data_IF_846696678845
#
_entry.id   IF_846696678845
#
_cell.length_a   1.000
_cell.length_b   1.000
_cell.length_c   1.000
_cell.angle_alpha   90.00
_cell.angle_beta   90.00
_cell.angle_gamma   90.00
#
_symmetry.space_group_name_H-M   'P 1'
#
loop_
_entity.id
_entity.type
_entity.pdbx_description
1 polymer ?
#
# COMPACT_ATOMS: atom_id res chain seq x y z
N UNK A 1 3.74 -16.20 -40.96
CA UNK A 1 2.56 -17.11 -39.94
C UNK A 1 3.73 -16.70 -38.83
N UNK A 2 2.74 -15.70 -37.56
CA UNK A 2 2.94 -15.50 -36.35
C UNK A 2 3.92 -16.25 -35.37
N UNK A 3 4.95 -15.92 -34.46
CA UNK A 3 4.23 -15.98 -33.19
C UNK A 3 5.81 -15.13 -32.12
N UNK A 4 5.18 -13.92 -32.16
CA UNK A 4 5.83 -12.64 -31.24
C UNK A 4 5.34 -13.24 -29.77
N UNK A 5 6.15 -14.33 -29.65
CA UNK A 5 5.60 -15.05 -27.92
C UNK A 5 5.72 -13.40 -27.31
N UNK A 6 5.04 -12.37 -26.73
CA UNK A 6 4.56 -12.20 -25.41
C UNK A 6 5.28 -12.93 -24.41
N UNK A 7 6.43 -12.81 -23.36
CA UNK A 7 6.39 -12.63 -22.54
C UNK A 7 7.36 -11.58 -21.60
N UNK A 8 6.78 -10.49 -21.51
CA UNK A 8 7.75 -10.09 -20.88
C UNK A 8 7.59 -10.19 -19.10
N UNK A 9 8.27 -11.46 -19.15
CA UNK A 9 8.89 -11.81 -17.30
C UNK A 9 9.57 -11.01 -16.74
N UNK A 10 9.05 -10.04 -16.11
CA UNK A 10 9.72 -9.44 -15.61
C UNK A 10 10.01 -9.89 -14.06
N UNK A 11 11.27 -10.71 -13.97
CA UNK A 11 11.73 -11.31 -13.08
C UNK A 11 12.21 -10.43 -11.97
N UNK A 12 11.45 -10.15 -10.79
CA UNK A 12 10.86 -9.89 -9.59
C UNK A 12 12.38 -10.30 -8.76
N UNK A 13 13.66 -10.29 -8.96
CA UNK A 13 14.57 -10.39 -8.25
C UNK A 13 14.40 -10.28 -6.44
N UNK A 14 13.47 -10.85 -5.82
CA UNK A 14 13.40 -10.62 -4.09
C UNK A 14 14.72 -10.87 -3.51
N UNK A 15 15.40 -9.66 -3.11
CA UNK A 15 16.28 -10.18 -2.29
C UNK A 15 15.37 -10.64 -0.76
N UNK A 16 15.64 -11.94 -0.94
CA UNK A 16 14.72 -11.89 0.62
C UNK A 16 16.75 -12.15 1.28
N UNK A 17 17.01 -11.13 1.96
CA UNK A 17 18.04 -10.89 2.84
C UNK A 17 17.39 -11.45 4.43
N UNK A 18 17.28 -12.69 4.83
CA UNK A 18 16.86 -12.87 5.92
C UNK A 18 18.48 -12.47 6.79
N UNK A 19 18.47 -11.52 7.57
CA UNK A 19 19.10 -11.27 8.87
C UNK A 19 19.32 -12.35 9.73
N UNK A 20 19.85 -13.35 9.29
CA UNK A 20 20.31 -14.53 10.31
C UNK A 20 21.55 -13.88 11.25
N UNK A 21 21.08 -13.55 12.29
CA UNK A 21 21.93 -14.36 13.53
C UNK A 21 21.47 -15.55 13.82
N UNK A 22 22.01 -16.34 13.28
CA UNK A 22 21.98 -18.03 13.60
C UNK A 22 22.83 -18.05 14.86
N UNK A 23 22.10 -17.65 16.50
CA UNK A 23 22.66 -18.41 17.48
C UNK A 23 23.05 -19.74 17.26
N UNK A 24 23.82 -20.69 16.67
CA UNK A 24 24.28 -22.21 16.90
C UNK A 24 23.92 -22.61 18.34
N UNK A 25 22.65 -23.40 18.18
CA UNK A 25 22.29 -24.31 19.27
C UNK A 25 21.87 -25.26 18.51
N UNK A 26 22.36 -26.33 18.16
CA UNK A 26 22.08 -27.78 17.73
C UNK A 26 20.52 -28.13 18.89
N UNK A 27 19.50 -28.14 18.38
CA UNK A 27 18.43 -29.05 18.99
C UNK A 27 17.15 -28.96 17.36
N UNK A 28 16.80 -30.25 17.50
CA UNK A 28 15.68 -30.54 16.58
C UNK A 28 14.06 -29.86 16.71
N UNK A 29 13.73 -29.08 15.74
CA UNK A 29 12.04 -29.14 15.58
C UNK A 29 11.65 -27.51 16.18
N UNK A 30 12.38 -27.00 15.84
CA UNK A 30 11.91 -25.23 15.84
C UNK A 30 12.16 -24.08 14.63
N UNK A 31 12.14 -24.51 13.92
CA UNK A 31 12.63 -23.95 12.59
C UNK A 31 11.10 -23.48 11.42
N UNK A 32 10.63 -22.17 12.25
CA UNK A 32 9.90 -21.17 11.63
C UNK A 32 10.31 -20.76 9.99
N UNK A 33 10.67 -21.52 9.27
CA UNK A 33 10.99 -21.48 7.76
C UNK A 33 10.30 -20.12 7.24
N UNK A 34 11.45 -19.10 7.11
CA UNK A 34 10.64 -18.02 6.09
C UNK A 34 9.70 -18.75 4.74
N UNK A 35 9.66 -19.97 4.18
CA UNK A 35 8.29 -20.17 4.04
C UNK A 35 7.27 -20.39 4.35
N UNK A 36 6.88 -21.31 5.43
CA UNK A 36 6.43 -21.67 6.66
C UNK A 36 5.62 -19.69 7.11
N UNK A 37 6.22 -18.86 6.84
CA UNK A 37 5.80 -17.47 7.49
C UNK A 37 5.16 -17.09 6.50
N UNK A 38 5.45 -16.56 5.23
CA UNK A 38 4.91 -16.55 3.68
C UNK A 38 3.50 -17.57 3.52
N UNK A 39 3.67 -18.61 4.10
CA UNK A 39 2.40 -19.56 3.49
C UNK A 39 1.28 -19.15 4.67
N UNK A 40 1.41 -19.16 6.14
CA UNK A 40 0.98 -18.54 6.64
C UNK A 40 0.45 -17.11 6.55
N UNK A 41 0.64 -16.21 6.34
CA UNK A 41 0.03 -14.60 5.08
C UNK A 41 -0.78 -15.04 4.44
N UNK A 42 -1.01 -16.10 3.64
CA UNK A 42 -1.47 -16.24 2.44
C UNK A 42 -3.27 -16.20 2.87
N UNK A 43 -4.17 -15.67 2.30
CA UNK A 43 -5.61 -16.12 2.75
C UNK A 43 -5.92 -14.52 2.83
N UNK A 44 -7.43 -14.87 3.35
CA UNK A 44 -8.62 -13.24 3.48
C UNK A 44 -8.51 -13.12 4.86
N UNK A 45 -8.13 -11.65 4.93
CA UNK A 45 -8.22 -10.91 6.12
C UNK A 45 -9.70 -9.58 6.12
N UNK A 46 -9.84 -9.68 7.38
CA UNK A 46 -11.08 -8.83 8.02
C UNK A 46 -10.68 -8.02 9.57
N UNK A 47 -10.44 -6.54 9.36
CA UNK A 47 -10.16 -5.82 10.22
C UNK A 47 -10.63 -4.36 9.78
N UNK A 48 -9.65 -3.36 10.19
CA UNK A 48 -10.36 -2.00 10.02
C UNK A 48 -8.93 -1.07 9.12
N UNK A 49 -9.51 0.05 8.69
CA UNK A 49 -8.38 1.08 7.84
C UNK A 49 -8.72 2.59 8.70
N UNK A 50 -7.62 2.58 9.15
CA UNK A 50 -7.87 4.16 9.75
C UNK A 50 -6.84 5.11 8.18
N UNK A 51 -7.00 6.48 8.83
CA UNK A 51 -5.71 6.93 8.22
C UNK A 51 -5.17 8.68 8.99
N UNK A 52 -4.39 9.30 8.72
CA UNK A 52 -4.07 10.52 9.54
C UNK A 52 -3.41 11.55 8.18
N UNK A 53 -3.92 12.62 8.62
CA UNK A 53 -3.08 13.65 7.93
C UNK A 53 -2.97 15.11 8.70
N UNK A 54 -1.96 15.73 8.65
CA UNK A 54 -1.41 17.02 9.52
C UNK A 54 -1.54 16.28 11.06
N UNK A 55 -2.75 17.19 11.65
CA UNK A 55 -2.94 16.71 13.13
C UNK A 55 -3.72 15.90 13.66
N UNK A 56 -4.53 15.35 12.20
CA UNK A 56 -6.15 14.73 12.44
C UNK A 56 -6.08 13.27 12.19
N UNK A 57 -6.77 12.60 13.08
CA UNK A 57 -6.67 10.93 12.36
C UNK A 57 -8.05 10.30 12.78
N UNK A 58 -8.33 10.08 11.10
CA UNK A 58 -9.63 8.84 10.98
C UNK A 58 -9.69 7.79 11.30
N UNK A 59 -10.30 6.88 12.18
CA UNK A 59 -10.10 5.34 12.57
C UNK A 59 -11.84 5.06 12.46
N UNK A 60 -11.59 3.38 11.89
CA UNK A 60 -12.05 2.65 11.77
C UNK A 60 -13.41 1.75 10.85
N UNK A 61 -12.90 2.38 9.74
CA UNK A 61 -13.70 2.19 8.35
C UNK A 61 -13.76 0.28 8.47
N UNK A 62 -14.54 -0.55 8.18
CA UNK A 62 -14.40 -1.81 7.85
C UNK A 62 -13.68 -2.24 6.64
N UNK A 63 -12.97 -2.72 6.67
CA UNK A 63 -12.36 -3.55 5.30
C UNK A 63 -11.57 -4.95 5.56
N UNK A 64 -11.70 -5.50 4.17
CA UNK A 64 -10.81 -6.77 4.31
C UNK A 64 -10.12 -6.65 3.00
N UNK A 65 -8.63 -7.93 3.13
CA UNK A 65 -8.28 -7.78 1.95
C UNK A 65 -7.54 -9.48 1.77
N UNK A 66 -7.08 -9.56 0.97
CA UNK A 66 -6.54 -11.03 0.06
C UNK A 66 -5.40 -10.53 0.27
N UNK A 67 -4.33 -11.79 0.69
CA UNK A 67 -2.53 -11.83 0.71
C UNK A 67 -2.81 -13.16 -0.52
N UNK A 68 -1.80 -13.40 -1.48
CA UNK A 68 -1.57 -14.41 -2.39
C UNK A 68 -0.22 -14.96 -3.02
N UNK A 69 -0.40 -15.95 -3.37
CA UNK A 69 1.11 -16.14 -3.65
C UNK A 69 2.01 -15.29 -3.83
N UNK A 70 1.66 -14.71 -4.97
CA UNK A 70 2.37 -13.64 -5.00
C UNK A 70 3.02 -12.59 -4.51
N UNK A 71 2.38 -12.41 -2.84
CA UNK A 71 2.78 -12.01 -1.52
C UNK A 71 2.35 -10.58 -2.49
N UNK A 72 1.29 -10.40 -3.13
CA UNK A 72 0.26 -9.14 -3.28
C UNK A 72 -1.12 -9.35 -2.92
N UNK A 73 -0.99 -8.07 -1.74
CA UNK A 73 -2.09 -7.56 -0.55
C UNK A 73 -3.05 -7.14 -1.84
N UNK A 74 -4.15 -7.12 -1.66
CA UNK A 74 -5.31 -7.02 -2.73
C UNK A 74 -6.00 -6.56 -1.49
N UNK A 75 -6.44 -4.83 -1.86
CA UNK A 75 -7.52 -4.00 -1.02
C UNK A 75 -8.68 -3.80 -2.25
N UNK A 76 -9.62 -4.49 -2.20
CA UNK A 76 -10.21 -4.33 -3.09
C UNK A 76 -11.46 -3.05 -3.61
N UNK A 77 -11.82 -2.57 -2.43
CA UNK A 77 -12.30 -1.33 -2.13
C UNK A 77 -11.42 -0.05 -1.51
N UNK A 78 -10.59 0.17 -1.64
CA UNK A 78 -9.33 1.26 -1.16
C UNK A 78 -9.95 2.81 -1.65
N UNK A 79 -10.51 3.51 -0.65
CA UNK A 79 -11.42 4.61 -0.48
C UNK A 79 -11.22 5.96 -1.07
N UNK A 80 -9.92 5.80 -2.28
CA UNK A 80 -9.62 6.81 -2.69
C UNK A 80 -9.70 8.20 -2.49
N UNK A 81 -11.24 8.59 -2.45
CA UNK A 81 -11.70 10.03 -1.95
C UNK A 81 -10.66 10.47 -0.39
N UNK A 82 -10.10 9.28 0.29
CA UNK A 82 -9.60 10.07 1.29
C UNK A 82 -8.26 10.83 1.27
N UNK A 83 -7.80 10.67 -0.36
CA UNK A 83 -6.65 11.85 -0.24
C UNK A 83 -6.97 13.02 -0.33
N UNK A 84 -8.67 13.22 -0.67
CA UNK A 84 -8.39 14.39 -0.50
C UNK A 84 -8.34 15.42 0.61
N UNK A 85 -8.16 14.47 1.70
CA UNK A 85 -7.99 15.69 3.00
C UNK A 85 -5.78 15.75 2.73
N UNK A 86 -5.23 15.39 1.62
CA UNK A 86 -3.81 15.62 1.29
C UNK A 86 -4.12 17.06 0.73
N UNK A 87 -4.84 17.62 0.61
CA UNK A 87 -5.13 18.88 0.15
C UNK A 87 -5.31 20.07 0.73
N UNK A 88 -4.37 21.16 0.81
CA UNK A 88 -4.29 21.83 2.07
C UNK A 88 -5.46 23.03 1.72
N UNK A 89 -5.30 23.47 0.73
CA UNK A 89 -6.49 24.32 -0.36
C UNK A 89 -8.01 23.68 -0.15
N UNK A 90 -8.76 23.96 0.63
CA UNK A 90 -9.66 23.54 1.22
C UNK A 90 -10.86 24.93 0.40
N UNK A 91 -10.18 25.67 -0.23
CA UNK A 91 -10.48 27.10 -0.63
C UNK A 91 -10.46 28.24 0.11
N UNK A 92 -8.90 28.10 0.97
CA UNK A 92 -8.37 29.93 1.35
C UNK A 92 -8.21 30.97 0.42
N UNK A 93 -8.12 30.45 -0.63
CA UNK A 93 -8.37 31.86 -1.47
C UNK A 93 -9.40 32.44 -2.43
N UNK A 94 -10.51 31.56 -1.76
CA UNK A 94 -12.45 31.92 -2.50
C UNK A 94 -12.43 31.18 -3.52
N UNK A 95 -11.25 29.77 -4.34
CA UNK A 95 -12.00 28.87 -5.06
C UNK A 95 -11.36 27.67 -4.53
N UNK A 96 -12.15 26.80 -4.65
CA UNK A 96 -11.85 25.42 -4.38
C UNK A 96 -10.59 24.45 -5.32
N UNK A 97 -9.81 23.78 -4.57
CA UNK A 97 -8.48 23.67 -6.21
C UNK A 97 -9.50 22.49 -6.62
N UNK A 98 -9.44 22.60 -8.00
CA UNK A 98 -10.04 21.26 -8.81
C UNK A 98 -9.66 20.29 -8.58
N UNK A 99 -8.08 19.65 -8.38
CA UNK A 99 -7.77 18.66 -7.77
C UNK A 99 -8.45 17.92 -6.05
N UNK A 100 -8.37 18.64 -5.66
CA UNK A 100 -9.48 18.58 -3.98
C UNK A 100 -11.36 18.32 -4.43
N UNK A 101 -12.00 19.05 -5.02
CA UNK A 101 -13.09 18.40 -5.87
C UNK A 101 -12.65 16.94 -6.61
N UNK A 102 -11.75 16.59 -6.93
CA UNK A 102 -11.81 15.74 -8.24
C UNK A 102 -11.23 14.46 -6.92
N UNK A 103 -11.07 14.65 -5.93
CA UNK A 103 -10.68 13.48 -4.96
C UNK A 103 -12.16 13.17 -4.36
N UNK A 104 -12.80 14.17 -4.40
CA UNK A 104 -13.68 13.42 -2.69
C UNK A 104 -14.48 13.26 -3.94
N UNK A 105 -14.67 12.96 -5.13
CA UNK A 105 -15.80 12.33 -6.05
C UNK A 105 -14.75 11.22 -7.09
N UNK A 106 -13.57 10.52 -6.39
CA UNK A 106 -12.88 9.93 -6.49
C UNK A 106 -13.34 8.22 -6.37
N UNK A 107 -13.57 7.11 -6.69
CA UNK A 107 -14.26 5.67 -6.78
C UNK A 107 -13.54 4.89 -6.18
N UNK A 108 -13.72 3.99 -4.78
CA UNK A 108 -13.12 3.38 -4.69
C UNK A 108 -12.87 1.89 -5.44
N UNK A 109 -11.63 1.62 -5.41
CA UNK A 109 -11.48 0.87 -6.12
C UNK A 109 -9.76 -0.20 -5.68
N UNK A 110 -9.38 -1.10 -6.53
CA UNK A 110 -8.34 -2.13 -5.50
C UNK A 110 -7.28 -1.21 -5.26
N UNK A 111 -6.47 -1.20 -4.05
CA UNK A 111 -5.49 -0.85 -3.95
C UNK A 111 -4.77 -2.38 -3.81
N UNK A 112 -3.31 -2.16 -4.56
CA UNK A 112 -2.65 -3.25 -4.74
C UNK A 112 -1.53 -2.88 -3.77
N UNK A 113 -0.71 -3.84 -2.82
CA UNK A 113 0.46 -3.57 -1.94
C UNK A 113 1.02 -5.19 -2.15
N UNK A 114 2.64 -4.82 -2.80
CA UNK A 114 3.74 -5.85 -3.13
C UNK A 114 4.24 -5.64 -1.53
N UNK A 115 4.70 -7.12 -1.09
CA UNK A 115 5.47 -7.31 -0.21
C UNK A 115 6.91 -7.33 -1.10
N UNK A 116 7.93 -6.94 -0.61
CA UNK A 116 9.13 -6.76 -1.20
C UNK A 116 10.08 -7.56 -0.40
N UNK A 117 10.00 -7.47 1.01
CA UNK A 117 10.72 -8.51 1.94
C UNK A 117 10.42 -8.31 2.52
N UNK A 118 11.01 -9.08 4.48
CA UNK A 118 10.43 -9.30 5.62
C UNK A 118 11.80 -9.78 6.20
N UNK A 119 11.85 -9.41 7.64
CA UNK A 119 12.70 -9.44 8.74
C UNK A 119 11.91 -10.41 10.08
N UNK A 120 12.54 -11.73 9.93
CA UNK A 120 12.06 -12.26 11.04
C UNK A 120 12.68 -12.62 12.39
N UNK A 121 11.64 -12.49 13.38
CA UNK A 121 11.63 -12.66 14.68
C UNK A 121 10.74 -13.25 15.76
N UNK A 122 11.00 -13.79 17.06
CA UNK A 122 10.35 -15.13 17.06
C UNK A 122 8.76 -15.34 17.19
N UNK A 123 7.93 -14.46 17.15
CA UNK A 123 6.53 -14.26 16.89
C UNK A 123 5.83 -13.65 15.76
N UNK A 124 7.05 -12.85 14.97
CA UNK A 124 6.34 -11.63 14.36
C UNK A 124 7.13 -11.51 13.08
N UNK A 125 7.03 -11.33 12.15
CA UNK A 125 7.26 -10.41 10.71
C UNK A 125 7.29 -9.33 10.44
N UNK A 126 8.57 -8.38 10.16
CA UNK A 126 8.33 -7.09 10.02
C UNK A 126 8.63 -7.07 8.32
N UNK A 127 7.24 -5.86 7.89
CA UNK A 127 7.22 -6.62 6.19
C UNK A 127 7.57 -5.12 5.67
N UNK A 128 8.31 -5.27 4.47
CA UNK A 128 8.44 -4.28 3.44
C UNK A 128 7.93 -4.35 2.44
N UNK A 129 7.17 -3.42 2.42
CA UNK A 129 5.68 -3.28 1.79
C UNK A 129 5.80 -1.96 0.57
N UNK A 130 5.29 -1.95 -0.45
CA UNK A 130 5.40 -1.33 -1.91
C UNK A 130 3.96 -1.04 -1.80
N UNK A 131 2.99 0.01 -1.62
CA UNK A 131 1.86 0.40 -1.64
C UNK A 131 1.75 1.02 -3.48
N UNK A 132 0.76 0.36 -4.43
CA UNK A 132 0.81 1.27 -6.19
C UNK A 132 -0.41 1.55 -5.85
N UNK A 133 -0.46 3.00 -5.50
CA UNK A 133 -1.57 3.80 -5.62
C UNK A 133 -1.31 4.73 -7.09
N UNK A 134 -2.37 3.82 -7.83
CA UNK A 134 -2.99 4.44 -8.98
C UNK A 134 -4.66 4.02 -9.24
N UNK A 135 -5.51 5.46 -9.86
CA UNK A 135 -7.22 5.35 -9.94
C UNK A 135 -7.01 6.58 -10.55
N UNK A 136 -7.88 6.50 -11.41
CA UNK A 136 -8.49 7.15 -12.24
C UNK A 136 -9.54 8.59 -11.31
N UNK A 137 -9.27 10.08 -11.76
CA UNK A 137 -10.27 11.02 -11.39
C UNK A 137 -10.53 11.91 -12.47
N UNK A 138 -11.75 12.54 -12.69
CA UNK A 138 -12.01 13.29 -13.55
C UNK A 138 -11.49 14.89 -13.10
N UNK A 139 -11.24 15.69 -14.00
CA UNK A 139 -11.28 16.98 -13.26
C UNK A 139 -11.07 17.82 -14.74
N UNK A 140 -12.20 18.79 -14.82
CA UNK A 140 -12.57 19.70 -15.92
C UNK A 140 -13.22 18.63 -17.34
N UNK A 141 -13.45 17.67 -17.02
CA UNK A 141 -14.58 16.84 -18.16
C UNK A 141 -13.96 15.67 -18.34
N UNK A 142 -12.37 15.95 -18.17
CA UNK A 142 -11.16 14.94 -18.78
C UNK A 142 -10.95 13.89 -17.47
N UNK A 143 -10.79 12.51 -18.15
CA UNK A 143 -9.90 11.38 -17.01
C UNK A 143 -8.61 11.85 -17.66
N UNK A 144 -7.93 11.55 -15.97
CA UNK A 144 -6.36 11.45 -15.45
C UNK A 144 -6.34 10.14 -15.14
N UNK A 145 -4.71 9.66 -15.27
CA UNK A 145 -4.27 8.65 -13.92
C UNK A 145 -3.66 9.05 -12.78
N UNK A 146 -3.93 8.95 -11.79
CA UNK A 146 -3.26 9.66 -10.31
C UNK A 146 -2.32 8.44 -10.36
N UNK A 147 -1.16 8.70 -9.79
CA UNK A 147 -0.22 8.03 -9.38
C UNK A 147 0.20 8.63 -7.87
N UNK A 148 0.29 7.85 -7.11
CA UNK A 148 0.63 7.91 -5.40
C UNK A 148 2.32 7.57 -5.42
N UNK A 149 2.87 8.60 -4.56
CA UNK A 149 4.19 8.32 -4.50
C UNK A 149 4.59 8.23 -2.95
N UNK A 150 5.14 6.82 -2.49
CA UNK A 150 5.21 6.84 -1.17
C UNK A 150 7.04 7.52 -0.42
N UNK A 151 6.81 7.51 0.70
CA UNK A 151 8.60 7.99 1.41
C UNK A 151 8.78 6.25 1.54
N UNK A 152 10.08 6.02 1.33
CA UNK A 152 10.83 4.80 1.35
C UNK A 152 11.44 5.14 2.77
N UNK A 153 10.83 5.85 3.51
CA UNK A 153 12.21 6.55 4.47
C UNK A 153 11.00 6.48 5.90
N UNK A 154 10.09 5.24 5.87
CA UNK A 154 9.44 4.90 7.10
C UNK A 154 10.64 4.10 8.00
N UNK A 155 10.38 4.34 9.45
CA UNK A 155 10.99 3.15 10.48
C UNK A 155 11.11 1.82 10.12
N UNK A 156 12.09 1.05 10.39
CA UNK A 156 11.87 -0.20 10.38
C UNK A 156 10.40 -0.79 11.26
N UNK A 157 9.16 -1.78 10.96
CA UNK A 157 8.57 -2.14 11.45
C UNK A 157 7.10 -1.52 11.70
N UNK A 158 7.35 -0.43 11.00
CA UNK A 158 5.44 -0.01 10.59
C UNK A 158 4.50 -1.13 10.16
N UNK A 159 5.29 -1.68 9.22
CA UNK A 159 3.94 -3.04 8.79
C UNK A 159 4.85 -4.42 9.59
N UNK A 160 3.75 -5.41 10.04
CA UNK A 160 3.84 -6.55 10.53
C UNK A 160 2.79 -7.32 10.09
N UNK A 161 3.04 -8.92 10.44
CA UNK A 161 2.72 -9.76 10.29
C UNK A 161 3.01 -10.57 11.86
N UNK A 162 1.74 -10.92 12.67
CA UNK A 162 2.03 -11.79 14.56
C UNK A 162 1.04 -13.24 14.09
N UNK A 163 2.07 -14.42 14.32
CA UNK A 163 2.14 -15.54 13.94
C UNK A 163 0.65 -16.04 14.75
N UNK A 164 1.07 -15.89 15.86
CA UNK A 164 0.29 -16.29 17.10
C UNK A 164 -1.60 -15.90 17.18
N UNK A 165 -1.93 -14.66 16.68
CA UNK A 165 -3.16 -14.28 16.42
C UNK A 165 -3.32 -13.78 14.81
N UNK A 166 -2.27 -14.58 13.63
CA UNK A 166 -2.91 -13.98 12.61
C UNK A 166 -2.98 -12.68 12.26
N UNK A 167 -2.66 -11.78 12.51
CA UNK A 167 -3.08 -10.43 12.60
C UNK A 167 -2.16 -9.57 11.82
N UNK A 168 -2.46 -9.03 10.57
CA UNK A 168 -1.69 -8.44 9.67
C UNK A 168 -2.23 -6.80 9.76
N UNK A 169 -0.92 -6.04 9.97
CA UNK A 169 -0.37 -4.90 10.37
C UNK A 169 0.46 -4.01 9.23
N UNK A 170 -0.73 -2.88 8.78
CA UNK A 170 0.33 -2.08 6.79
C UNK A 170 0.15 -0.67 7.52
N UNK A 171 0.81 0.22 7.62
CA UNK A 171 1.23 1.51 7.56
C UNK A 171 1.91 2.31 6.04
N UNK A 172 1.31 2.36 5.88
CA UNK A 172 2.54 3.13 4.36
C UNK A 172 1.42 4.82 4.41
N UNK A 173 2.57 6.27 4.38
CA UNK A 173 2.34 7.40 3.79
C UNK A 173 2.42 7.84 1.86
N UNK A 174 1.20 8.46 1.44
CA UNK A 174 1.06 8.68 0.27
C UNK A 174 1.60 10.00 0.55
N UNK A 175 2.73 10.75 0.13
CA UNK A 175 3.17 12.27 0.28
C UNK A 175 3.21 13.19 -1.04
N UNK A 176 3.00 12.42 -2.21
CA UNK A 176 2.39 13.22 -3.67
C UNK A 176 1.90 12.30 -4.47
N UNK A 177 1.22 13.36 -5.48
CA UNK A 177 0.16 13.09 -6.17
C UNK A 177 0.94 13.08 -7.41
N UNK A 178 0.89 12.46 -8.57
CA UNK A 178 1.20 13.04 -9.86
C UNK A 178 -0.31 12.89 -10.86
N UNK A 179 -0.58 13.87 -11.73
CA UNK A 179 -1.25 13.76 -12.24
C UNK A 179 -0.71 13.25 -13.77
N UNK A 180 -0.88 11.91 -14.69
CA UNK A 180 -0.79 11.63 -15.88
C UNK A 180 -1.68 11.85 -16.59
N UNK A 181 -1.25 12.13 -17.69
CA UNK A 181 -2.29 12.13 -19.15
C UNK A 181 -1.54 11.68 -19.75
N UNK A 182 -2.06 10.65 -19.98
CA UNK A 182 -2.00 9.20 -20.95
C UNK A 182 -1.95 9.58 -22.49
N UNK A 183 -3.36 10.70 -22.69
CA UNK A 183 -3.58 11.10 -24.76
C UNK A 183 -2.05 11.72 -24.51
N UNK A 184 -1.93 12.47 -24.03
CA UNK A 184 -0.65 13.53 -24.19
C UNK A 184 0.74 13.27 -23.79
N UNK A 185 0.91 12.10 -23.08
CA UNK A 185 2.12 11.64 -22.55
C UNK A 185 2.95 12.14 -21.55
N UNK A 186 2.18 12.88 -20.87
CA UNK A 186 2.52 14.27 -20.05
C UNK A 186 2.27 13.82 -18.48
N UNK A 187 3.21 14.04 -17.47
CA UNK A 187 3.16 14.24 -16.08
C UNK A 187 3.31 15.72 -15.35
N UNK A 188 2.78 15.55 -14.12
CA UNK A 188 2.53 16.44 -13.39
C UNK A 188 2.22 16.30 -12.08
N UNK A 189 3.18 16.34 -11.15
CA UNK A 189 2.97 16.82 -9.54
C UNK A 189 2.25 17.99 -9.17
N UNK A 190 0.87 17.08 -8.45
CA UNK A 190 -0.30 18.24 -7.70
C UNK A 190 0.50 19.18 -6.65
N UNK A 191 0.88 20.12 -7.05
CA UNK A 191 1.33 20.89 -6.01
C UNK A 191 0.17 21.32 -4.73
N UNK A 192 -0.92 21.09 -5.08
CA UNK A 192 -1.69 21.17 -3.88
C UNK A 192 -2.48 19.88 -2.98
N UNK A 193 -1.65 18.47 -3.58
CA UNK A 193 -1.76 17.77 -2.81
C UNK A 193 -0.12 18.52 -1.93
N UNK A 194 -0.23 18.77 -0.42
CA UNK A 194 0.59 19.40 0.22
C UNK A 194 0.86 18.97 1.72
N UNK A 195 -0.19 18.15 1.79
CA UNK A 195 -0.22 17.16 3.03
C UNK A 195 -0.36 15.74 3.21
N UNK A 196 0.84 14.94 3.82
CA UNK A 196 0.91 13.82 3.20
C UNK A 196 -0.04 12.92 3.82
N UNK A 197 -0.61 11.83 3.48
CA UNK A 197 -2.04 11.12 3.76
C UNK A 197 -0.92 10.02 4.50
N UNK A 198 -1.27 9.30 5.80
CA UNK A 198 -1.00 8.06 6.01
C UNK A 198 -2.07 7.17 6.56
N UNK A 199 -1.91 6.16 6.13
CA UNK A 199 -2.79 4.89 6.12
C UNK A 199 -2.32 3.85 7.08
N UNK A 200 -3.41 3.05 7.77
CA UNK A 200 -3.29 1.87 8.89
C UNK A 200 -4.15 1.39 8.88
N UNK A 201 -3.83 0.30 8.57
CA UNK A 201 -4.42 -1.25 8.22
C UNK A 201 -4.44 -1.86 9.10
N UNK A 202 -5.39 -2.77 10.02
CA UNK A 202 -5.44 -3.61 10.79
C UNK A 202 -6.02 -4.50 11.09
N UNK A 203 -6.05 -6.07 10.35
CA UNK A 203 -6.94 -6.99 10.55
C UNK A 203 -6.31 -8.38 10.85
N UNK A 204 -7.38 -9.43 11.38
CA UNK A 204 -7.13 -10.63 11.61
C UNK A 204 -7.06 -11.70 9.92
N UNK A 205 -6.66 -12.66 10.23
CA UNK A 205 -6.95 -14.02 9.23
C UNK A 205 -8.07 -14.43 9.32
N UNK A 206 -9.33 -14.64 8.52
CA UNK A 206 -10.66 -15.17 8.74
C UNK A 206 -10.50 -16.56 8.62
#
# INVERSE_FOLDING_TARGET
MKKIMNAAATAICLFAMAWTAVSCSSDDNHQNSADQMLKNMLGSYEGTLGFSYSTSTVSGWTTSWKVDEMRIITIDKFPYRTLANGVSKDGSTGTESPLHAALLKAQDAPLKVVIKGFGLSDSNASLTIIPQIKFNVTIDGDTYEMKGYITDNKPMFSSRYTMSNSEMVLEFTVEKLVKVNNAHGTSEVQKDFDRPVTYYLKANKK
#
